data_IF_493386916433
#
_entry.id   IF_493386916433
#
_cell.length_a   1.000
_cell.length_b   1.000
_cell.length_c   1.000
_cell.angle_alpha   90.00
_cell.angle_beta   90.00
_cell.angle_gamma   90.00
#
_symmetry.space_group_name_H-M   'P 1'
#
loop_
_entity.id
_entity.type
_entity.pdbx_description
1 polymer ?
#
# COMPACT_ATOMS: atom_id res chain seq x y z
N UNK A 1 -17.15 2.60 -5.71
CA UNK A 1 -17.35 4.14 -5.88
C UNK A 1 -15.97 4.19 -6.77
N UNK A 2 -16.46 5.80 -7.80
CA UNK A 2 -14.88 6.61 -7.95
C UNK A 2 -14.22 7.08 -7.52
N UNK A 3 -13.39 7.10 -6.72
CA UNK A 3 -12.74 7.87 -6.18
C UNK A 3 -11.82 8.75 -6.60
N UNK A 4 -11.31 8.94 -8.06
CA UNK A 4 -10.67 9.72 -8.56
C UNK A 4 -9.46 9.37 -8.19
N UNK A 5 -8.99 8.32 -7.69
CA UNK A 5 -7.40 8.36 -7.37
C UNK A 5 -6.51 7.40 -8.48
N UNK A 6 -6.79 6.87 -9.35
CA UNK A 6 -6.42 6.28 -10.63
C UNK A 6 -5.24 6.92 -11.08
N UNK A 7 -4.02 6.43 -11.30
CA UNK A 7 -2.91 7.21 -12.03
C UNK A 7 -1.88 8.07 -10.97
N UNK A 8 -3.02 7.80 -9.49
CA UNK A 8 -1.95 9.15 -8.46
C UNK A 8 -0.90 7.99 -7.62
N UNK A 9 0.30 8.83 -7.09
CA UNK A 9 0.95 8.06 -6.03
C UNK A 9 0.98 8.20 -4.66
N UNK A 10 1.46 6.78 -3.96
CA UNK A 10 1.19 6.88 -2.71
C UNK A 10 2.14 6.46 -1.90
N UNK A 11 2.62 7.43 -0.78
CA UNK A 11 3.51 6.60 0.06
C UNK A 11 3.08 6.19 1.28
N UNK A 12 2.52 4.98 1.98
CA UNK A 12 2.05 3.99 2.81
C UNK A 12 2.99 3.73 4.12
N UNK A 13 3.09 4.11 5.17
CA UNK A 13 4.59 4.30 6.05
C UNK A 13 3.50 2.69 6.75
N UNK A 14 4.73 2.26 7.76
CA UNK A 14 4.15 0.60 8.52
C UNK A 14 3.44 -0.09 8.02
N UNK A 15 3.37 -0.42 6.55
CA UNK A 15 2.64 -1.22 5.64
C UNK A 15 2.61 -2.36 5.56
N UNK A 16 3.76 -3.11 6.27
CA UNK A 16 4.28 -4.27 6.33
C UNK A 16 2.82 -5.20 7.06
N UNK A 17 1.95 -4.90 7.34
CA UNK A 17 0.90 -5.21 8.50
C UNK A 17 -0.30 -4.82 8.99
N UNK A 18 -1.20 -5.37 9.33
CA UNK A 18 -2.37 -5.02 9.93
C UNK A 18 -2.98 -3.59 8.61
N UNK A 19 -3.36 -2.75 9.56
CA UNK A 19 -3.83 -1.58 8.84
C UNK A 19 -3.38 -0.70 7.69
N UNK A 20 -2.15 -0.62 8.21
CA UNK A 20 -0.99 -0.05 6.71
C UNK A 20 -1.07 -1.09 5.52
N UNK A 21 -0.74 -2.35 5.53
CA UNK A 21 -1.48 -2.98 4.73
C UNK A 21 -3.09 -3.05 3.82
N UNK A 22 -3.67 -2.71 5.12
CA UNK A 22 -4.74 -3.12 3.98
C UNK A 22 -4.99 -1.32 3.39
N UNK A 23 -4.90 -0.73 3.98
CA UNK A 23 -4.55 0.64 3.14
C UNK A 23 -3.53 0.86 1.57
N UNK A 24 -2.66 -0.27 1.68
CA UNK A 24 -1.99 0.07 0.49
C UNK A 24 -2.71 -0.67 -0.79
N UNK A 25 -3.63 -2.14 0.09
CA UNK A 25 -3.99 -2.46 -1.06
C UNK A 25 -5.28 -1.92 -1.50
N UNK A 26 -5.53 -0.95 -0.61
CA UNK A 26 -7.46 -0.24 -1.05
C UNK A 26 -6.58 0.45 -2.06
N UNK A 27 -5.64 1.24 -1.75
CA UNK A 27 -5.32 2.24 -2.63
C UNK A 27 -4.55 1.52 -3.86
N UNK A 28 -4.09 0.51 -4.00
CA UNK A 28 -3.68 -0.40 -5.78
C UNK A 28 -5.21 -0.74 -5.77
N UNK A 29 -5.95 -1.33 -5.28
CA UNK A 29 -7.20 -1.26 -5.68
C UNK A 29 -7.91 -0.14 -6.99
N UNK A 30 -7.75 0.45 -6.21
CA UNK A 30 -8.19 2.16 -6.79
C UNK A 30 -6.97 2.47 -8.23
N UNK A 31 -5.99 1.71 -8.39
CA UNK A 31 -5.16 1.97 -9.33
C UNK A 31 -3.98 3.26 -8.91
N UNK A 32 -3.74 3.39 -7.75
CA UNK A 32 -2.84 4.21 -7.55
C UNK A 32 -1.10 3.24 -7.19
N UNK A 33 -0.56 4.25 -7.65
CA UNK A 33 1.12 3.50 -7.39
C UNK A 33 1.30 3.71 -6.25
N UNK A 34 1.66 2.33 -5.43
CA UNK A 34 1.67 2.41 -3.91
C UNK A 34 3.36 1.73 -3.64
N UNK A 35 3.76 3.24 -2.77
CA UNK A 35 5.06 2.34 -2.17
C UNK A 35 4.80 2.19 -0.67
N UNK A 36 5.39 0.90 0.16
CA UNK A 36 5.47 1.06 0.81
C UNK A 36 6.70 1.16 1.99
N UNK A 37 6.59 0.78 3.23
CA UNK A 37 7.48 1.48 4.44
C UNK A 37 7.18 0.52 5.37
N UNK A 38 8.45 0.14 5.84
CA UNK A 38 8.31 -0.93 7.16
C UNK A 38 9.78 -0.89 7.19
N UNK A 39 10.18 -1.49 8.64
CA UNK A 39 11.48 -1.52 9.67
C UNK A 39 11.69 -3.00 8.91
N UNK A 40 11.13 -4.11 8.96
CA UNK A 40 11.98 -5.57 8.61
C UNK A 40 11.28 -5.80 7.39
N UNK A 41 12.32 -6.21 6.18
CA UNK A 41 11.98 -6.40 5.10
C UNK A 41 11.47 -8.03 4.88
N UNK A 42 11.41 -8.82 5.43
CA UNK A 42 11.02 -9.88 5.57
C UNK A 42 9.62 -9.69 5.26
N UNK A 43 8.68 -9.43 6.51
CA UNK A 43 7.68 -8.97 6.49
C UNK A 43 6.80 -7.57 5.46
N UNK A 44 7.32 -7.11 5.14
CA UNK A 44 7.44 -6.09 3.37
C UNK A 44 7.15 -6.36 2.56
N UNK A 45 8.23 -7.26 2.14
CA UNK A 45 8.37 -8.57 0.81
C UNK A 45 7.21 -9.44 0.86
N UNK A 46 6.62 -9.87 1.98
CA UNK A 46 5.57 -10.83 2.26
C UNK A 46 4.47 -9.61 1.88
N UNK A 47 4.24 -8.69 1.91
CA UNK A 47 3.10 -7.51 1.64
C UNK A 47 2.83 -7.48 1.09
N UNK A 48 4.04 -6.96 0.03
CA UNK A 48 3.90 -6.25 -1.23
C UNK A 48 3.61 -7.56 -2.45
N UNK A 49 3.55 -8.68 -2.01
CA UNK A 49 3.58 -9.63 -2.89
C UNK A 49 2.18 -9.92 -3.41
#
# INVERSE_FOLDING_TARGET
MDLGLKGKTALVCASSKGLGRACALSLAREGVAVTMLARGSEALEAAGA
#
